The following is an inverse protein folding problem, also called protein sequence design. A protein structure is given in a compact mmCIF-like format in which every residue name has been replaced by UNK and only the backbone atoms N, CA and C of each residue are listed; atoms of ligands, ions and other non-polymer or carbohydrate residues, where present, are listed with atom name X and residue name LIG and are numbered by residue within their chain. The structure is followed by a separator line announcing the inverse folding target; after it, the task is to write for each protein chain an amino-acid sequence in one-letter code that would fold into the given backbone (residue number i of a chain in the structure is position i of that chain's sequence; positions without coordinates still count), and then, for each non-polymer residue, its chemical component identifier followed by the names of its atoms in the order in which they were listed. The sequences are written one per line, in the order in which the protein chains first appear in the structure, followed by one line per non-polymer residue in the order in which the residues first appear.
data_IF_158513115214
#
_entry.id   IF_158513115214
#
_cell.length_a   1.000
_cell.length_b   1.000
_cell.length_c   1.000
_cell.angle_alpha   90.00
_cell.angle_beta   90.00
_cell.angle_gamma   90.00
#
_symmetry.space_group_name_H-M   'P 1'
#
loop_
_entity.id
_entity.type
_entity.pdbx_description
1 polymer ?
#
# COMPACT_ATOMS: atom_id res chain seq x y z
N UNK A 1 11.84 77.25 50.92
CA UNK A 1 13.03 76.75 49.68
C UNK A 1 13.05 75.18 50.26
N UNK A 2 12.21 74.89 48.91
CA UNK A 2 11.91 73.15 48.87
C UNK A 2 12.87 72.85 48.16
N UNK A 3 13.44 71.81 48.05
CA UNK A 3 14.54 71.20 47.03
C UNK A 3 13.68 69.68 46.57
N UNK A 4 13.29 69.76 45.05
CA UNK A 4 12.35 68.88 44.58
C UNK A 4 13.54 67.27 44.21
N UNK A 5 13.19 66.54 44.99
CA UNK A 5 14.41 65.49 44.32
C UNK A 5 13.41 64.77 43.77
N UNK A 6 13.70 64.52 42.28
CA UNK A 6 13.89 63.62 40.75
C UNK A 6 13.74 61.73 41.48
N UNK A 7 12.92 61.16 41.56
CA UNK A 7 13.42 60.18 41.25
C UNK A 7 12.99 59.67 39.93
N UNK A 8 14.58 58.58 39.38
CA UNK A 8 13.85 58.10 38.11
C UNK A 8 13.53 56.93 38.30
N UNK A 9 12.46 56.63 37.96
CA UNK A 9 12.30 54.78 37.92
C UNK A 9 12.57 54.09 36.72
N UNK A 10 13.66 53.38 37.09
CA UNK A 10 14.38 52.39 35.97
C UNK A 10 13.41 51.29 35.68
N UNK A 11 12.60 51.42 34.55
CA UNK A 11 11.88 50.35 33.72
C UNK A 11 13.02 49.04 33.46
N UNK A 12 12.51 48.10 34.46
CA UNK A 12 13.40 46.84 33.87
C UNK A 12 12.66 45.64 32.72
N UNK A 13 13.00 46.08 31.48
CA UNK A 13 12.32 44.95 30.29
C UNK A 13 12.68 43.86 30.46
N UNK A 14 11.99 43.01 31.48
CA UNK A 14 12.26 41.68 31.13
C UNK A 14 12.10 40.88 29.83
N UNK A 15 13.11 40.80 29.38
CA UNK A 15 13.04 39.76 27.57
C UNK A 15 12.78 38.58 28.35
N UNK A 16 11.39 38.21 27.43
CA UNK A 16 10.74 37.03 27.32
C UNK A 16 11.65 36.26 26.22
N UNK A 17 12.30 35.13 26.95
CA UNK A 17 13.08 34.37 25.77
C UNK A 17 11.93 33.21 25.39
N UNK A 18 11.44 33.43 24.42
CA UNK A 18 10.29 32.83 23.35
C UNK A 18 11.07 31.38 22.88
N UNK A 19 11.20 29.91 23.81
CA UNK A 19 12.07 28.75 23.14
C UNK A 19 10.66 28.23 22.05
N UNK A 20 11.23 28.95 21.16
CA UNK A 20 10.41 28.04 19.50
C UNK A 20 10.73 26.32 19.45
N UNK A 21 10.10 25.60 20.85
CA UNK A 21 10.18 24.14 20.10
C UNK A 21 9.51 23.94 18.55
N UNK A 22 11.15 24.22 18.36
CA UNK A 22 10.54 23.33 16.50
C UNK A 22 9.98 21.73 16.75
N UNK A 23 8.87 21.79 16.46
CA UNK A 23 8.80 20.19 16.39
C UNK A 23 9.68 19.31 15.14
N UNK A 24 10.17 18.58 15.12
CA UNK A 24 10.97 17.79 14.31
C UNK A 24 9.81 16.96 14.31
N UNK A 25 8.46 17.08 13.25
CA UNK A 25 7.93 15.98 12.25
C UNK A 25 8.49 14.69 11.83
N UNK A 26 9.09 13.61 12.72
CA UNK A 26 9.90 12.67 11.91
C UNK A 26 9.14 12.37 10.97
N UNK A 27 9.07 12.12 9.45
CA UNK A 27 8.62 11.61 8.85
C UNK A 27 8.74 10.37 8.85
N UNK A 28 8.25 9.18 9.59
CA UNK A 28 8.43 8.20 9.93
C UNK A 28 7.75 7.20 8.25
N UNK A 29 9.43 7.18 7.51
CA UNK A 29 9.45 6.72 6.48
C UNK A 29 9.25 5.26 7.41
N UNK A 30 8.29 4.50 6.32
CA UNK A 30 7.60 3.14 6.66
C UNK A 30 8.44 2.26 6.14
N UNK A 31 9.67 1.31 6.94
CA UNK A 31 10.83 0.85 6.66
C UNK A 31 10.14 -0.41 5.07
N UNK A 32 11.25 -0.19 4.37
CA UNK A 32 10.95 -1.03 3.00
C UNK A 32 10.48 -2.55 2.89
N UNK A 33 9.83 -3.08 2.39
CA UNK A 33 9.65 -4.14 2.56
C UNK A 33 10.24 -5.14 2.21
N UNK A 34 10.41 -6.56 3.63
CA UNK A 34 11.51 -7.24 3.84
C UNK A 34 12.03 -7.79 2.31
N UNK A 35 11.93 -8.13 1.48
CA UNK A 35 12.05 -8.81 0.65
C UNK A 35 12.83 -7.84 -0.26
N UNK A 36 13.35 -6.46 -0.23
CA UNK A 36 13.96 -6.05 -0.99
C UNK A 36 15.02 -5.29 -0.17
N UNK A 37 15.49 -6.33 1.02
CA UNK A 37 16.32 -6.07 1.83
C UNK A 37 17.23 -7.32 1.53
N UNK A 38 16.36 -8.52 1.96
CA UNK A 38 17.14 -10.05 2.04
C UNK A 38 17.34 -10.31 0.17
N UNK A 39 18.41 -10.93 -0.30
CA UNK A 39 18.31 -11.53 -1.54
C UNK A 39 17.77 -12.74 -1.15
N UNK A 40 16.48 -13.10 -1.67
CA UNK A 40 15.35 -14.22 -1.09
C UNK A 40 15.72 -15.41 -2.50
N UNK A 41 16.40 -16.50 -2.51
CA UNK A 41 16.61 -17.59 -3.39
C UNK A 41 15.51 -18.14 -4.12
N UNK A 42 14.36 -18.45 -3.32
CA UNK A 42 13.24 -18.70 -4.41
C UNK A 42 12.74 -17.79 -5.14
N UNK A 43 12.20 -18.11 -6.57
CA UNK A 43 11.81 -17.82 -7.72
C UNK A 43 10.31 -17.37 -7.22
N UNK A 44 10.12 -15.82 -7.48
CA UNK A 44 8.80 -15.96 -7.45
C UNK A 44 7.71 -15.77 -8.52
N UNK A 45 6.82 -16.46 -8.46
CA UNK A 45 5.77 -17.16 -9.36
C UNK A 45 4.89 -15.52 -9.97
N UNK A 46 4.96 -15.07 -11.27
CA UNK A 46 4.46 -14.34 -12.00
C UNK A 46 2.77 -15.04 -12.30
N UNK A 47 2.08 -14.27 -12.05
CA UNK A 47 0.57 -14.40 -12.50
C UNK A 47 0.53 -13.15 -13.35
N UNK A 48 0.02 -13.71 -14.77
CA UNK A 48 -0.06 -12.65 -15.88
C UNK A 48 -1.95 -12.20 -16.07
N UNK A 49 -2.25 -11.25 -16.11
CA UNK A 49 -3.25 -11.04 -16.25
C UNK A 49 -3.83 -10.71 -17.41
N UNK A 50 -5.04 -10.67 -17.91
CA UNK A 50 -5.27 -10.73 -19.51
C UNK A 50 -4.82 -9.05 -19.70
N UNK A 51 -4.13 -9.08 -21.31
CA UNK A 51 -3.62 -7.56 -21.56
C UNK A 51 -5.12 -6.39 -21.31
N UNK A 52 -4.90 -5.16 -20.78
CA UNK A 52 -5.80 -4.02 -20.96
C UNK A 52 -5.32 -3.16 -22.37
N UNK A 53 -6.40 -3.25 -23.06
CA UNK A 53 -6.33 -1.98 -24.15
C UNK A 53 -6.82 -0.90 -23.96
N UNK A 54 -6.21 -0.17 -22.89
CA UNK A 54 -6.17 1.02 -22.50
C UNK A 54 -6.89 2.24 -23.36
N UNK A 55 -6.58 2.11 -24.22
CA UNK A 55 -7.30 2.99 -25.73
C UNK A 55 -8.79 2.53 -25.75
N UNK A 56 -8.91 1.35 -26.06
CA UNK A 56 -10.60 1.06 -26.28
C UNK A 56 -11.39 0.79 -25.11
N UNK A 57 -10.82 0.31 -23.65
CA UNK A 57 -11.45 1.10 -22.43
C UNK A 57 -11.88 2.41 -22.32
N UNK A 58 -10.64 3.32 -22.83
CA UNK A 58 -10.77 4.57 -22.16
C UNK A 58 -12.54 5.03 -23.49
N UNK A 59 -12.02 4.11 -24.67
CA UNK A 59 -13.03 5.37 -25.51
C UNK A 59 -14.57 4.58 -25.17
N UNK A 60 -14.66 3.23 -24.39
CA UNK A 60 -16.05 2.51 -24.47
C UNK A 60 -16.67 3.67 -22.79
N UNK A 61 -15.75 3.93 -22.43
CA UNK A 61 -15.76 4.51 -21.07
C UNK A 61 -16.39 6.13 -21.04
N UNK A 62 -15.96 6.74 -22.31
CA UNK A 62 -16.47 8.26 -23.02
C UNK A 62 -17.94 8.19 -23.55
N UNK A 63 -18.07 6.72 -23.72
CA UNK A 63 -18.91 6.23 -25.24
C UNK A 63 -20.75 6.28 -23.96
N UNK A 64 -20.12 5.66 -22.64
CA UNK A 64 -21.31 5.21 -21.88
C UNK A 64 -21.34 6.17 -20.87
N UNK A 65 -20.09 7.24 -20.81
CA UNK A 65 -20.57 8.57 -19.59
C UNK A 65 -21.47 9.84 -20.93
N UNK A 66 -20.84 9.50 -22.32
CA UNK A 66 -22.40 10.70 -23.18
C UNK A 66 -23.44 9.76 -23.55
N UNK A 67 -24.05 8.65 -23.33
CA UNK A 67 -24.67 8.08 -23.68
C UNK A 67 -25.97 8.15 -21.83
N UNK A 68 -25.16 7.63 -20.73
CA UNK A 68 -25.96 7.67 -19.31
C UNK A 68 -26.02 8.82 -18.56
N UNK A 69 -24.71 9.86 -18.52
CA UNK A 69 -24.36 10.35 -17.58
C UNK A 69 -23.47 9.74 -16.36
N UNK A 70 -23.15 10.24 -15.33
CA UNK A 70 -22.90 9.57 -14.15
C UNK A 70 -21.12 9.40 -14.38
N UNK A 71 -20.47 8.98 -13.20
CA UNK A 71 -18.92 8.52 -13.29
C UNK A 71 -18.81 7.54 -14.44
N UNK A 72 -17.05 7.97 -14.87
CA UNK A 72 -17.06 7.00 -15.96
C UNK A 72 -16.49 5.73 -15.10
N UNK A 73 -16.39 4.56 -15.94
CA UNK A 73 -15.70 3.53 -15.55
C UNK A 73 -14.27 3.73 -15.91
N UNK A 74 -13.71 3.33 -14.87
CA UNK A 74 -12.06 3.70 -15.46
C UNK A 74 -11.34 2.13 -14.88
N UNK A 75 -11.99 1.01 -14.94
CA UNK A 75 -11.51 -0.18 -14.64
C UNK A 75 -11.97 -1.24 -15.55
N UNK A 76 -11.14 -1.91 -15.72
CA UNK A 76 -11.50 -3.82 -15.72
C UNK A 76 -11.28 -4.57 -14.78
N UNK A 77 -12.17 -5.46 -14.33
CA UNK A 77 -12.03 -6.02 -12.89
C UNK A 77 -11.65 -7.46 -13.86
N UNK A 78 -10.71 -8.02 -13.77
CA UNK A 78 -10.13 -9.41 -13.60
C UNK A 78 -10.12 -10.38 -12.61
N UNK A 79 -10.94 -11.02 -12.41
CA UNK A 79 -10.97 -12.53 -11.62
C UNK A 79 -9.64 -13.42 -11.54
N UNK A 80 -9.36 -13.43 -10.49
CA UNK A 80 -7.95 -14.32 -10.09
C UNK A 80 -8.80 -15.70 -9.79
N UNK A 81 -8.33 -16.61 -10.50
CA UNK A 81 -8.64 -17.92 -9.60
C UNK A 81 -7.81 -18.18 -8.57
N UNK A 82 -8.47 -17.40 -7.40
CA UNK A 82 -7.58 -18.23 -6.24
C UNK A 82 -5.91 -18.33 -6.49
N UNK A 83 -5.62 -17.40 -5.93
CA UNK A 83 -3.91 -17.28 -6.19
C UNK A 83 -3.37 -17.18 -4.36
N UNK A 84 -3.61 -18.32 -3.31
CA UNK A 84 -3.73 -17.87 -1.94
C UNK A 84 -2.74 -18.57 -1.57
N UNK A 85 -2.72 -18.51 -0.12
CA UNK A 85 -1.17 -18.72 0.68
C UNK A 85 -1.76 -20.09 1.23
N UNK A 86 -2.72 -20.97 0.69
CA UNK A 86 -3.05 -22.07 1.02
C UNK A 86 -3.68 -22.97 -0.02
N UNK A 87 -3.24 -24.21 -0.89
CA UNK A 87 -3.85 -25.10 -1.57
C UNK A 87 -2.83 -25.26 -2.34
N UNK A 88 -2.62 -26.19 -2.99
CA UNK A 88 -2.41 -27.11 -4.16
C UNK A 88 -1.95 -25.91 -5.54
N UNK A 89 -2.83 -25.15 -5.58
CA UNK A 89 -3.09 -23.96 -6.65
C UNK A 89 -1.77 -22.58 -6.06
N UNK A 90 -0.72 -22.79 -5.64
CA UNK A 90 0.62 -21.80 -4.98
C UNK A 90 0.84 -20.92 -5.96
N UNK A 91 0.06 -20.11 -6.67
CA UNK A 91 0.22 -19.01 -7.18
C UNK A 91 1.28 -17.75 -6.35
N UNK A 92 1.60 -18.72 -5.48
CA UNK A 92 3.08 -17.64 -4.90
C UNK A 92 3.84 -18.79 -4.02
N UNK A 93 4.56 -18.42 -3.27
CA UNK A 93 6.06 -19.76 -2.71
C UNK A 93 6.31 -18.40 -0.91
N UNK A 94 6.36 -19.32 -0.30
CA UNK A 94 6.93 -19.61 0.97
C UNK A 94 7.82 -20.04 0.99
N UNK A 95 9.23 -18.87 2.09
CA UNK A 95 10.76 -18.64 1.92
C UNK A 95 10.68 -18.23 3.79
N UNK A 96 11.84 -19.19 4.10
CA UNK A 96 12.69 -19.24 5.18
C UNK A 96 13.28 -17.65 5.20
N UNK A 97 12.85 -16.73 5.89
CA UNK A 97 13.80 -15.49 6.39
C UNK A 97 14.78 -16.06 6.98
N UNK A 98 15.82 -15.12 6.91
CA UNK A 98 17.61 -15.44 8.01
C UNK A 98 16.62 -15.14 9.61
N UNK A 99 15.74 -14.40 9.76
CA UNK A 99 15.63 -14.45 11.27
C UNK A 99 14.64 -15.11 11.44
N UNK A 100 14.57 -16.20 10.82
CA UNK A 100 13.14 -17.24 11.20
C UNK A 100 12.23 -16.95 11.02
N UNK A 101 11.44 -15.76 10.44
CA UNK A 101 10.13 -15.16 9.98
C UNK A 101 10.37 -16.01 8.64
N UNK A 102 8.68 -15.76 7.80
CA UNK A 102 8.51 -16.73 7.08
C UNK A 102 7.73 -15.73 5.31
N UNK A 103 8.59 -15.49 4.44
CA UNK A 103 7.95 -14.69 3.65
C UNK A 103 7.14 -15.35 2.91
N UNK A 104 5.87 -15.30 2.01
CA UNK A 104 5.16 -15.63 0.83
C UNK A 104 5.20 -14.58 0.00
N UNK A 105 5.64 -15.37 -1.44
CA UNK A 105 5.92 -13.89 -2.41
C UNK A 105 5.02 -14.19 -4.00
N UNK A 106 4.17 -13.45 -4.37
CA UNK A 106 3.73 -13.52 -5.86
C UNK A 106 3.86 -12.30 -6.80
N UNK A 107 4.04 -12.39 -8.23
CA UNK A 107 4.05 -11.33 -8.83
C UNK A 107 2.97 -11.32 -9.73
N UNK A 108 2.21 -9.42 -9.69
CA UNK A 108 0.95 -9.60 -10.96
C UNK A 108 1.71 -8.64 -11.81
N UNK A 109 1.01 -9.34 -13.06
CA UNK A 109 1.61 -8.80 -14.10
C UNK A 109 0.18 -8.32 -14.89
N UNK A 110 -0.32 -6.51 -15.46
CA UNK A 110 -1.07 -6.75 -16.51
C UNK A 110 -0.82 -6.10 -17.56
N UNK A 111 -0.48 -6.09 -18.05
CA UNK A 111 0.25 -5.75 -19.61
C UNK A 111 -0.84 -4.34 -20.08
N UNK A 112 -0.35 -3.22 -20.11
CA UNK A 112 -0.81 -2.12 -20.82
C UNK A 112 -1.91 -1.50 -19.68
N UNK A 113 -1.80 -1.71 -18.35
CA UNK A 113 -2.70 -1.02 -17.33
C UNK A 113 -1.65 0.06 -16.83
N UNK A 114 -1.94 0.64 -16.49
CA UNK A 114 -1.32 2.26 -15.60
C UNK A 114 -1.47 2.34 -14.40
N UNK A 115 -2.64 1.43 -13.94
CA UNK A 115 -2.95 1.50 -12.52
C UNK A 115 -3.35 0.19 -12.25
N UNK A 116 -2.87 -0.64 -10.68
CA UNK A 116 -3.50 -1.74 -10.34
C UNK A 116 -4.23 -1.34 -8.96
N UNK A 117 -4.94 -2.23 -8.28
CA UNK A 117 -5.97 -1.91 -7.14
C UNK A 117 -6.40 -3.62 -7.15
N UNK A 118 -5.76 -4.15 -5.61
CA UNK A 118 -6.15 -5.57 -5.29
C UNK A 118 -7.60 -5.58 -4.77
N UNK A 119 -8.20 -6.70 -4.80
CA UNK A 119 -9.10 -7.20 -4.03
C UNK A 119 -8.80 -8.62 -3.02
N UNK A 120 -8.30 -8.79 -2.01
CA UNK A 120 -8.56 -10.25 -1.42
C UNK A 120 -9.17 -10.41 -0.27
N UNK A 121 -9.73 -11.52 -0.79
CA UNK A 121 -10.72 -12.71 -0.16
C UNK A 121 -10.46 -14.13 -0.27
N UNK A 122 -10.46 -14.82 0.78
CA UNK A 122 -10.35 -14.17 2.26
C UNK A 122 -8.83 -13.27 2.71
N UNK A 123 -9.38 -12.25 3.36
CA UNK A 123 -8.11 -11.41 4.18
C UNK A 123 -8.12 -11.25 6.23
N UNK A 124 -7.40 -12.38 6.52
CA UNK A 124 -7.30 -12.32 7.56
C UNK A 124 -5.65 -12.55 8.50
N UNK A 125 -5.39 -11.90 8.96
CA UNK A 125 -4.02 -11.72 9.66
C UNK A 125 -3.85 -11.76 10.54
N UNK A 126 -2.82 -12.80 10.82
CA UNK A 126 -2.24 -12.89 12.32
C UNK A 126 -1.54 -11.77 12.86
N UNK A 127 -1.28 -10.96 13.94
CA UNK A 127 -0.68 -10.08 14.71
C UNK A 127 0.70 -9.91 14.35
N UNK A 128 1.43 -10.96 13.78
CA UNK A 128 2.83 -10.54 13.32
C UNK A 128 2.73 -10.73 12.09
N UNK A 129 1.57 -10.60 11.24
CA UNK A 129 1.65 -10.70 10.04
C UNK A 129 1.93 -9.18 9.11
N UNK A 130 2.95 -8.82 8.54
CA UNK A 130 2.61 -7.55 7.01
C UNK A 130 2.55 -8.33 6.06
N UNK A 131 1.71 -7.88 4.90
CA UNK A 131 1.32 -7.70 3.84
C UNK A 131 1.79 -6.69 3.13
N UNK A 132 2.99 -6.12 2.34
CA UNK A 132 3.36 -5.37 1.42
C UNK A 132 3.14 -5.61 0.12
N UNK A 133 2.76 -4.81 -1.03
CA UNK A 133 2.49 -4.19 -2.35
C UNK A 133 3.34 -3.47 -3.28
N UNK A 134 4.30 -3.86 -3.67
CA UNK A 134 5.59 -3.01 -4.01
C UNK A 134 4.94 -2.76 -6.13
N UNK A 135 5.72 -1.50 -6.13
CA UNK A 135 5.44 -1.36 -7.86
C UNK A 135 6.45 -1.59 -8.28
N UNK A 136 6.91 -1.69 -9.70
CA UNK A 136 7.87 -2.18 -10.38
C UNK A 136 9.12 -0.73 -9.82
N UNK A 137 8.58 0.23 -9.46
CA UNK A 137 9.00 1.54 -9.46
C UNK A 137 9.94 1.63 -8.20
N UNK A 138 9.63 1.03 -7.18
CA UNK A 138 9.62 1.02 -5.61
C UNK A 138 8.44 1.60 -4.76
N UNK A 139 7.70 1.97 -5.51
CA UNK A 139 6.75 2.80 -4.69
C UNK A 139 5.70 1.29 -3.78
N UNK A 140 5.54 1.53 -2.66
CA UNK A 140 4.72 0.75 -2.41
C UNK A 140 3.45 0.80 -1.35
N UNK A 141 2.90 0.22 -1.03
CA UNK A 141 1.27 0.27 -0.62
C UNK A 141 1.68 -0.67 1.07
N UNK A 142 0.92 -0.54 2.14
CA UNK A 142 1.33 -1.29 3.54
C UNK A 142 2.22 -0.63 4.69
N UNK A 143 2.82 -1.28 5.75
CA UNK A 143 2.35 -2.73 5.69
C UNK A 143 0.69 -2.75 6.24
N UNK A 144 -0.03 -3.88 5.56
CA UNK A 144 -1.20 -4.31 5.58
C UNK A 144 -1.00 -4.95 7.06
N UNK A 145 -1.80 -4.90 8.07
CA UNK A 145 -1.68 -5.93 9.07
C UNK A 145 -3.12 -6.36 9.62
N UNK A 146 -3.03 -6.90 11.12
CA UNK A 146 -4.00 -7.78 11.77
C UNK A 146 -5.03 -6.90 11.94
N UNK A 147 -4.72 -5.15 11.97
CA UNK A 147 -5.51 -3.92 12.19
C UNK A 147 -6.51 -3.99 10.89
N UNK A 148 -6.13 -4.22 9.83
CA UNK A 148 -6.54 -4.20 8.49
C UNK A 148 -7.78 -5.18 8.45
N UNK A 149 -7.81 -6.32 9.57
CA UNK A 149 -8.69 -7.46 9.31
C UNK A 149 -10.30 -6.93 9.32
N UNK A 150 -10.95 -7.22 8.31
CA UNK A 150 -12.32 -6.04 8.26
C UNK A 150 -13.40 -7.52 9.00
N UNK A 151 -14.67 -7.10 9.13
CA UNK A 151 -15.88 -7.99 9.50
C UNK A 151 -16.33 -9.36 8.29
N UNK A 152 -16.25 -8.33 7.37
CA UNK A 152 -16.34 -9.73 5.78
C UNK A 152 -15.31 -9.97 5.13
N UNK A 153 -14.04 -10.03 5.97
CA UNK A 153 -12.81 -11.08 5.60
C UNK A 153 -12.15 -10.25 4.26
N UNK A 154 -12.64 -9.41 3.73
CA UNK A 154 -11.92 -9.11 2.55
C UNK A 154 -11.21 -7.37 2.90
N UNK A 155 -10.17 -7.41 2.50
CA UNK A 155 -9.13 -5.94 2.30
C UNK A 155 -9.24 -5.52 0.51
N UNK A 156 -9.43 -4.20 -0.28
CA UNK A 156 -9.37 -3.29 -1.06
C UNK A 156 -8.08 -2.25 -1.00
N UNK A 157 -6.99 -2.80 -1.85
CA UNK A 157 -5.88 -2.04 -1.59
C UNK A 157 -6.71 -0.71 -2.65
N UNK A 158 -5.27 0.66 -1.91
CA UNK A 158 -5.23 1.91 -2.94
C UNK A 158 -4.79 1.35 -4.36
N UNK A 159 -5.39 2.26 -4.92
CA UNK A 159 -4.39 2.35 -6.49
C UNK A 159 -2.71 2.50 -6.48
N UNK A 160 -2.38 1.52 -7.09
CA UNK A 160 -1.18 1.61 -7.59
C UNK A 160 -0.98 2.01 -8.44
N UNK A 161 0.43 2.75 -9.48
CA UNK A 161 0.63 2.76 -10.62
C UNK A 161 1.38 2.09 -11.07
N UNK A 162 1.05 1.54 -12.32
CA UNK A 162 1.91 0.67 -12.99
C UNK A 162 1.02 -0.67 -13.30
N UNK A 163 2.01 -1.28 -14.18
CA UNK A 163 0.98 -2.60 -14.54
C UNK A 163 1.62 -4.11 -14.12
N UNK A 164 2.57 -3.68 -12.84
CA UNK A 164 3.91 -4.99 -12.17
C UNK A 164 3.31 -4.70 -11.06
N UNK A 165 3.08 -5.39 -10.34
CA UNK A 165 3.27 -5.35 -8.76
C UNK A 165 3.55 -6.53 -7.94
N UNK A 166 4.55 -6.52 -6.67
CA UNK A 166 4.90 -7.70 -5.96
C UNK A 166 4.00 -7.44 -5.03
N UNK A 167 3.38 -8.74 -4.38
CA UNK A 167 2.64 -8.70 -3.33
C UNK A 167 3.65 -10.00 -2.27
N UNK A 168 3.91 -9.29 -1.05
CA UNK A 168 4.67 -9.88 -0.63
C UNK A 168 4.28 -9.71 0.96
N UNK A 169 4.10 -10.90 1.57
CA UNK A 169 3.47 -11.63 3.16
C UNK A 169 4.87 -11.74 3.75
N UNK A 170 4.89 -11.31 5.32
CA UNK A 170 6.29 -11.78 6.30
C UNK A 170 4.92 -12.18 7.47
N UNK A 171 5.63 -13.36 8.16
CA UNK A 171 4.78 -13.74 9.34
C UNK A 171 5.97 -14.64 10.29
N UNK A 172 5.64 -14.69 11.40
CA UNK A 172 6.66 -15.38 12.46
C UNK A 172 6.17 -16.95 12.10
N UNK A 173 7.06 -17.79 12.34
CA UNK A 173 6.71 -19.19 11.84
C UNK A 173 5.89 -19.93 12.58
N UNK A 174 5.44 -19.55 14.08
CA UNK A 174 4.17 -20.21 14.88
C UNK A 174 2.96 -19.48 14.17
N UNK A 175 2.63 -18.43 13.33
CA UNK A 175 1.40 -17.80 12.82
C UNK A 175 1.30 -17.81 11.74
N UNK A 176 1.76 -18.46 10.76
CA UNK A 176 1.82 -18.76 9.16
C UNK A 176 0.79 -19.88 8.83
N UNK A 177 0.63 -20.69 9.48
CA UNK A 177 -1.13 -21.34 9.34
C UNK A 177 -1.74 -20.94 9.48
N UNK A 178 -2.28 -19.82 10.34
CA UNK A 178 -2.79 -18.44 10.76
C UNK A 178 -3.33 -17.97 9.50
N UNK A 179 -2.61 -17.52 8.64
CA UNK A 179 -2.78 -16.73 7.68
C UNK A 179 -3.92 -17.32 6.63
N UNK A 180 -4.79 -16.29 6.35
CA UNK A 180 -5.56 -16.45 5.57
C UNK A 180 -5.80 -15.58 4.41
N UNK A 181 -5.13 -15.26 3.68
CA UNK A 181 -5.07 -14.71 2.06
C UNK A 181 -5.27 -15.25 0.75
N UNK A 182 -5.89 -14.76 0.44
CA UNK A 182 -6.32 -14.87 -1.03
C UNK A 182 -6.21 -14.12 -1.98
N UNK A 183 -5.89 -13.49 -3.20
CA UNK A 183 -5.87 -12.58 -4.16
C UNK A 183 -6.85 -13.06 -4.97
N UNK A 184 -8.37 -12.26 -5.13
CA UNK A 184 -9.84 -13.08 -5.54
C UNK A 184 -9.74 -11.74 -6.65
N UNK A 185 -9.21 -10.84 -7.13
CA UNK A 185 -9.30 -9.86 -8.27
C UNK A 185 -8.35 -9.19 -8.27
N UNK A 186 -7.71 -8.62 -9.11
CA UNK A 186 -7.63 -7.23 -9.70
C UNK A 186 -8.18 -6.34 -10.42
N UNK A 187 -8.17 -5.16 -10.49
CA UNK A 187 -8.58 -4.02 -11.19
C UNK A 187 -7.76 -3.25 -11.27
N UNK A 188 -7.66 -3.03 -13.40
CA UNK A 188 -6.69 -3.01 -13.82
C UNK A 188 -7.21 -1.51 -14.66
N UNK A 189 -6.79 -0.16 -14.22
CA UNK A 189 -7.02 1.17 -14.57
C UNK A 189 -6.08 1.75 -15.92
N UNK A 190 -6.78 2.53 -17.08
CA UNK A 190 -6.26 3.27 -17.66
C UNK A 190 -5.23 4.56 -17.48
N UNK A 191 -5.33 4.71 -16.10
CA UNK A 191 -4.40 5.85 -14.90
C UNK A 191 -5.38 6.79 -14.75
N UNK A 192 -5.28 8.14 -13.76
CA UNK A 192 -5.93 8.93 -13.47
C UNK A 192 -6.14 9.63 -14.86
N UNK A 193 -7.67 10.70 -14.98
CA UNK A 193 -7.70 11.49 -15.51
C UNK A 193 -7.04 12.30 -15.06
N UNK A 194 -6.51 12.92 -16.13
CA UNK A 194 -6.37 14.73 -16.05
C UNK A 194 -7.10 15.61 -16.10
N UNK A 195 -7.78 16.49 -15.12
CA UNK A 195 -9.01 17.51 -15.66
C UNK A 195 -8.51 18.30 -16.47
#
# INVERSE_FOLDING_TARGET
MAALHREAAAITVAGLLGVLLAGATSLVVAAPPPGTRDALAVPVVETVLPALDATAARRAADALHARVGGPLPYAEIAAIDSAGTKGDAAQGRWEALPDGRWSWRMDVRAPGALTLEFAFEPFRLPASAELWITAADGRSLGPFTDKDNSAHGALFTPMLAGDHARIELVVDADQRDRVQLALAASVTGPGPVEL
#
